data_IF_233004761904
#
_entry.id   IF_233004761904
#
_cell.length_a   1.000
_cell.length_b   1.000
_cell.length_c   1.000
_cell.angle_alpha   90.00
_cell.angle_beta   90.00
_cell.angle_gamma   90.00
#
_symmetry.space_group_name_H-M   'P 1'
#
loop_
_entity.id
_entity.type
_entity.pdbx_description
1 polymer ?
#
# COMPACT_ATOMS: atom_id res chain seq x y z
N UNK A 1 -30.09 6.21 13.35
CA UNK A 1 -29.29 5.09 13.20
C UNK A 1 -28.09 5.90 12.95
N UNK A 2 -27.28 5.14 13.73
CA UNK A 2 -25.69 5.07 13.64
C UNK A 2 -25.04 4.57 12.79
N UNK A 3 -24.32 5.04 11.83
CA UNK A 3 -23.45 4.83 10.99
C UNK A 3 -22.17 4.56 11.38
N UNK A 4 -21.64 3.54 11.41
CA UNK A 4 -20.12 3.39 12.29
C UNK A 4 -19.26 4.19 11.46
N UNK A 5 -18.44 4.89 12.52
CA UNK A 5 -17.71 5.91 12.50
C UNK A 5 -16.52 5.68 10.99
N UNK A 6 -16.10 4.32 11.24
CA UNK A 6 -15.78 3.70 9.90
C UNK A 6 -16.19 2.93 9.03
N UNK A 7 -15.85 3.58 7.90
CA UNK A 7 -16.88 3.31 6.63
C UNK A 7 -15.91 2.26 6.05
N UNK A 8 -14.95 2.27 6.77
CA UNK A 8 -13.20 1.84 5.70
C UNK A 8 -13.78 0.07 5.63
N UNK A 9 -12.91 -0.22 4.46
CA UNK A 9 -12.78 -1.89 4.03
C UNK A 9 -12.11 -2.49 5.24
N UNK A 10 -13.21 -3.72 5.43
CA UNK A 10 -12.43 -4.53 6.33
C UNK A 10 -12.38 -5.82 5.65
N UNK A 11 -12.97 -6.53 4.71
CA UNK A 11 -12.51 -6.93 4.39
C UNK A 11 -11.62 -6.83 2.69
N UNK A 12 -10.72 -8.31 2.48
CA UNK A 12 -9.89 -8.08 1.64
C UNK A 12 -10.82 -8.46 0.19
N UNK A 13 -10.06 -7.87 -1.25
CA UNK A 13 -10.64 -7.87 -2.44
C UNK A 13 -9.07 -7.77 -3.01
N UNK A 14 -9.68 -8.97 -4.39
CA UNK A 14 -8.34 -7.94 -5.25
C UNK A 14 -8.13 -7.02 -5.76
N UNK A 15 -9.07 -6.55 -5.64
CA UNK A 15 -9.04 -5.27 -6.02
C UNK A 15 -8.70 -4.14 -5.56
N UNK A 16 -9.28 -4.09 -4.65
CA UNK A 16 -8.63 -3.23 -3.03
C UNK A 16 -7.41 -3.49 -2.99
N UNK A 17 -7.00 -4.81 -2.90
CA UNK A 17 -5.28 -5.01 -2.44
C UNK A 17 -4.45 -4.38 -3.64
N UNK A 18 -4.94 -4.60 -4.32
CA UNK A 18 -4.37 -3.84 -6.10
C UNK A 18 -3.88 -2.57 -5.93
N UNK A 19 -5.19 -1.78 -5.43
CA UNK A 19 -5.05 -0.30 -5.42
C UNK A 19 -4.16 -0.01 -3.86
N UNK A 20 -4.32 -0.46 -3.21
CA UNK A 20 -3.31 -0.31 -2.00
C UNK A 20 -1.84 -0.51 -2.30
N UNK A 21 -1.41 -1.74 -2.84
CA UNK A 21 -0.08 -2.15 -3.66
C UNK A 21 0.30 -0.59 -4.69
N UNK A 22 -0.69 -0.35 -5.27
CA UNK A 22 -0.71 0.43 -6.69
C UNK A 22 0.20 2.02 -5.80
N UNK A 23 -0.29 2.27 -4.44
CA UNK A 23 -0.37 3.66 -4.24
C UNK A 23 1.10 3.45 -2.78
N UNK A 24 1.12 1.98 -2.71
CA UNK A 24 2.72 2.02 -1.94
C UNK A 24 3.73 1.78 -3.31
N UNK A 25 3.43 1.85 -4.76
CA UNK A 25 4.64 1.47 -5.01
C UNK A 25 4.96 3.00 -5.63
N UNK A 26 3.83 3.67 -5.57
CA UNK A 26 4.11 5.34 -6.17
C UNK A 26 5.09 5.92 -5.00
N UNK A 27 5.21 5.46 -4.03
CA UNK A 27 5.88 5.89 -2.81
C UNK A 27 5.10 6.13 -1.77
N UNK A 28 4.06 5.54 -1.49
CA UNK A 28 3.02 6.22 -0.48
C UNK A 28 3.30 5.26 0.65
N UNK A 29 3.39 5.37 1.95
CA UNK A 29 3.89 4.15 2.88
C UNK A 29 2.38 4.10 3.38
N UNK A 30 2.46 2.60 4.15
CA UNK A 30 1.12 2.35 4.64
C UNK A 30 -0.10 3.33 5.51
N UNK A 31 0.82 4.41 6.21
CA UNK A 31 0.32 5.24 7.20
C UNK A 31 -0.60 5.77 6.28
N UNK A 32 0.46 6.64 5.28
CA UNK A 32 -0.09 7.40 4.46
C UNK A 32 -1.38 6.86 3.03
N UNK A 33 -1.34 5.81 3.09
CA UNK A 33 -2.68 4.80 2.49
C UNK A 33 -3.88 5.04 3.36
N UNK A 34 -3.39 5.16 5.12
CA UNK A 34 -4.04 4.64 5.47
C UNK A 34 -5.07 6.04 5.99
N UNK A 35 -4.45 7.61 5.90
CA UNK A 35 -4.99 8.14 5.89
C UNK A 35 -6.12 8.24 5.05
N UNK A 36 -6.16 7.41 3.59
CA UNK A 36 -7.44 7.73 3.27
C UNK A 36 -8.89 7.39 3.75
N UNK A 37 -9.73 7.77 4.09
CA UNK A 37 -10.85 6.95 5.06
C UNK A 37 -11.51 5.96 3.84
N UNK A 38 -11.10 6.11 2.32
CA UNK A 38 -11.75 5.26 1.47
C UNK A 38 -10.95 4.05 1.61
N UNK A 39 -9.77 3.91 2.10
CA UNK A 39 -8.38 2.54 2.48
C UNK A 39 -8.95 2.07 3.62
N UNK A 40 -8.01 0.81 3.52
CA UNK A 40 -8.36 0.02 5.11
C UNK A 40 -7.40 1.00 5.91
N UNK A 41 -7.36 0.63 7.59
CA UNK A 41 -6.79 1.18 8.05
C UNK A 41 -5.24 0.87 8.38
N UNK A 42 -4.31 1.31 8.97
CA UNK A 42 -2.77 0.81 8.87
C UNK A 42 -3.06 -0.94 9.72
N UNK A 43 -4.02 -0.75 10.73
CA UNK A 43 -3.98 -2.35 11.21
C UNK A 43 -4.54 -3.48 10.36
N UNK A 44 -5.46 -2.69 9.75
CA UNK A 44 -5.91 -4.04 8.68
C UNK A 44 -4.99 -4.29 7.41
N UNK A 45 -4.50 -3.29 6.73
CA UNK A 45 -3.51 -3.26 6.18
C UNK A 45 -2.33 -4.74 6.46
N UNK A 46 -1.49 -4.27 8.03
CA UNK A 46 -1.19 -5.54 8.49
C UNK A 46 -1.22 -6.69 8.72
N UNK A 47 -2.54 -6.79 8.83
CA UNK A 47 -3.41 -7.73 9.01
C UNK A 47 -2.72 -8.48 7.94
N UNK A 48 -3.47 -8.37 6.88
CA UNK A 48 -3.64 -9.20 5.52
C UNK A 48 -2.14 -9.24 4.90
N UNK A 49 -1.13 -8.38 5.33
CA UNK A 49 -0.01 -8.15 4.74
C UNK A 49 0.39 -10.05 5.32
N UNK A 50 0.14 -10.09 6.90
CA UNK A 50 0.26 -11.53 7.65
C UNK A 50 -0.39 -12.63 7.28
N UNK A 51 -1.55 -12.25 6.49
CA UNK A 51 -2.38 -13.30 6.60
C UNK A 51 -2.81 -13.71 4.84
N UNK A 52 -2.95 -12.89 4.23
CA UNK A 52 -3.30 -12.75 2.56
C UNK A 52 -1.73 -13.26 1.98
N UNK A 53 -1.67 -14.03 1.42
CA UNK A 53 0.07 -14.61 0.86
C UNK A 53 -0.33 -14.01 -0.48
N UNK A 54 -1.39 -13.85 -0.88
CA UNK A 54 -1.39 -12.95 -2.61
C UNK A 54 -0.69 -11.43 -2.13
N UNK A 55 -1.62 -11.18 -1.03
CA UNK A 55 -1.22 -9.70 -0.94
C UNK A 55 0.03 -9.08 -0.32
N UNK A 56 0.41 -9.75 0.25
CA UNK A 56 2.14 -9.86 0.70
C UNK A 56 2.84 -9.73 -0.56
N UNK A 57 2.51 -10.38 -1.39
CA UNK A 57 3.52 -10.92 -2.67
C UNK A 57 3.43 -9.44 -3.30
N UNK A 58 2.37 -8.92 -3.84
CA UNK A 58 1.70 -7.77 -4.42
C UNK A 58 2.95 -6.24 -3.59
N UNK A 59 2.51 -6.45 -2.06
CA UNK A 59 2.96 -5.25 -1.59
C UNK A 59 4.67 -5.55 -1.51
N UNK A 60 4.81 -6.72 -1.84
CA UNK A 60 6.87 -6.42 -1.75
C UNK A 60 6.99 -6.35 -2.69
N UNK A 61 6.73 -6.77 -4.24
CA UNK A 61 7.27 -5.94 -5.49
C UNK A 61 6.54 -4.72 -5.95
N UNK A 62 5.39 -3.89 -4.93
CA UNK A 62 5.15 -2.86 -5.18
C UNK A 62 6.65 -1.86 -4.03
N UNK A 63 7.03 -2.63 -3.10
CA UNK A 63 8.03 -1.75 -2.25
C UNK A 63 9.35 -2.01 -3.39
N UNK A 64 9.24 -2.78 -3.78
CA UNK A 64 11.04 -3.06 -4.82
C UNK A 64 10.73 -2.20 -5.94
N UNK A 65 10.04 -2.15 -6.89
CA UNK A 65 9.44 -1.17 -7.66
C UNK A 65 9.78 0.72 -7.08
N UNK A 66 8.79 0.57 -6.15
CA UNK A 66 9.71 2.27 -5.62
C UNK A 66 11.12 2.45 -5.42
N UNK A 67 11.52 1.12 -4.72
CA UNK A 67 12.87 1.30 -4.48
C UNK A 67 14.01 0.88 -5.90
N UNK A 68 13.80 0.68 -6.93
CA UNK A 68 14.27 1.00 -7.65
C UNK A 68 14.11 1.85 -8.52
N UNK A 69 13.05 2.64 -8.62
CA UNK A 69 12.93 3.72 -9.22
C UNK A 69 13.46 5.15 -8.28
N UNK A 70 13.83 4.93 -7.46
CA UNK A 70 14.67 5.76 -6.70
C UNK A 70 15.78 5.67 -6.56
N UNK A 71 16.33 4.29 -6.61
CA UNK A 71 17.82 4.14 -7.17
C UNK A 71 18.17 4.84 -8.43
N UNK A 72 17.21 4.53 -9.32
CA UNK A 72 17.83 5.05 -10.69
C UNK A 72 17.85 6.35 -10.77
N UNK A 73 16.77 7.25 -10.14
CA UNK A 73 16.97 8.36 -10.00
C UNK A 73 18.31 9.35 -9.27
N UNK A 74 18.69 8.40 -8.30
CA UNK A 74 19.95 8.84 -7.69
C UNK A 74 21.31 8.23 -8.49
N UNK A 75 21.02 7.50 -9.03
CA UNK A 75 22.26 7.59 -10.17
C UNK A 75 22.31 8.34 -11.33
N UNK A 76 21.28 8.81 -11.46
CA UNK A 76 21.05 10.23 -12.83
C UNK A 76 21.27 11.20 -12.34
N UNK A 77 21.06 11.42 -10.51
CA UNK A 77 22.08 12.48 -9.69
C UNK A 77 23.26 12.61 -10.09
N UNK A 78 24.06 11.45 -9.74
CA UNK A 78 25.03 11.41 -9.45
C UNK A 78 26.17 11.71 -10.46
N UNK A 79 25.46 11.29 -11.80
CA UNK A 79 25.85 10.80 -13.33
C UNK A 79 25.94 12.27 -13.51
N UNK A 80 25.65 13.63 -12.91
CA UNK A 80 25.74 14.83 -13.27
C UNK A 80 27.16 15.14 -12.67
#
# INVERSE_FOLDING_TARGET
MAKPKDDRPTTYTAELGAEVADRHADGASITQIAQDATMPTRKTILLWIGEIQEFAVMMNQARDAYVDAIAEECLQIADD
#
